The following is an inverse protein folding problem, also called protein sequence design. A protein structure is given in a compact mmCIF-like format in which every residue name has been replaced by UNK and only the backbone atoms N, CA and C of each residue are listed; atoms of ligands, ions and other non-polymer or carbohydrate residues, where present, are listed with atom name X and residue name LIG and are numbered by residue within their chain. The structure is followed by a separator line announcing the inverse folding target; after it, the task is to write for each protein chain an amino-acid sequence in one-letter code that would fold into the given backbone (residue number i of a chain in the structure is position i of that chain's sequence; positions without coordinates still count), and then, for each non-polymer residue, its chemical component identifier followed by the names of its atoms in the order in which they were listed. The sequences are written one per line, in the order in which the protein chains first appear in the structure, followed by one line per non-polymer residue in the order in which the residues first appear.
data_IF_788420073627
#
_entry.id   IF_788420073627
#
_cell.length_a   1.000
_cell.length_b   1.000
_cell.length_c   1.000
_cell.angle_alpha   90.00
_cell.angle_beta   90.00
_cell.angle_gamma   90.00
#
_symmetry.space_group_name_H-M   'P 1'
#
loop_
_entity.id
_entity.type
_entity.pdbx_description
1 polymer ?
#
# COMPACT_ATOMS: atom_id res chain seq x y z
N UNK A 1 -43.66 -46.55 -41.83
CA UNK A 1 -44.61 -47.73 -41.79
C UNK A 1 -43.52 -48.76 -41.58
N UNK A 2 -44.27 -49.80 -40.53
CA UNK A 2 -44.93 -49.71 -39.64
C UNK A 2 -43.78 -50.43 -38.10
N UNK A 3 -43.77 -49.94 -36.97
CA UNK A 3 -44.43 -50.02 -35.82
C UNK A 3 -44.49 -51.46 -35.57
N UNK A 4 -43.52 -52.02 -35.14
CA UNK A 4 -43.44 -53.42 -34.50
C UNK A 4 -42.03 -53.51 -33.63
N UNK A 5 -41.28 -53.17 -33.13
CA UNK A 5 -40.06 -53.14 -32.13
C UNK A 5 -40.82 -52.45 -31.22
N UNK A 6 -41.77 -51.91 -30.88
CA UNK A 6 -42.53 -50.61 -29.64
C UNK A 6 -43.45 -51.88 -28.82
N UNK A 7 -43.54 -52.89 -28.75
CA UNK A 7 -44.30 -53.84 -27.93
C UNK A 7 -43.73 -55.34 -27.82
N UNK A 8 -42.71 -55.11 -26.95
CA UNK A 8 -42.15 -56.01 -25.94
C UNK A 8 -42.10 -55.23 -24.77
N UNK A 9 -42.64 -54.52 -24.58
CA UNK A 9 -43.36 -53.92 -23.19
C UNK A 9 -42.78 -54.70 -21.84
N UNK A 10 -41.42 -54.09 -21.54
CA UNK A 10 -42.07 -54.66 -19.54
C UNK A 10 -42.65 -55.68 -19.08
N UNK A 11 -41.57 -57.02 -18.26
CA UNK A 11 -41.76 -57.35 -17.61
C UNK A 11 -40.64 -58.31 -17.18
N UNK A 12 -40.02 -58.20 -15.55
CA UNK A 12 -39.17 -59.36 -15.09
C UNK A 12 -38.44 -58.51 -15.01
N UNK A 13 -37.09 -57.53 -14.44
CA UNK A 13 -36.86 -57.60 -13.06
C UNK A 13 -36.22 -56.67 -12.09
N UNK A 14 -37.57 -56.89 -10.91
CA UNK A 14 -37.25 -56.10 -10.08
C UNK A 14 -35.99 -56.99 -9.28
N UNK A 15 -34.98 -56.92 -9.36
CA UNK A 15 -34.06 -57.27 -8.64
C UNK A 15 -33.16 -55.95 -7.34
N UNK A 16 -33.60 -55.20 -6.68
CA UNK A 16 -32.90 -54.74 -5.56
C UNK A 16 -31.08 -54.19 -6.42
N UNK A 17 -31.11 -53.29 -6.99
CA UNK A 17 -29.94 -52.49 -6.93
C UNK A 17 -29.67 -51.72 -5.52
N UNK A 18 -29.46 -52.82 -4.74
CA UNK A 18 -28.40 -51.34 -3.45
C UNK A 18 -28.03 -50.60 -3.66
N UNK A 19 -28.06 -49.37 -4.34
CA UNK A 19 -26.99 -48.63 -4.41
C UNK A 19 -25.61 -48.78 -3.53
N UNK A 20 -25.03 -49.62 -3.31
CA UNK A 20 -23.75 -50.11 -2.74
C UNK A 20 -22.90 -48.42 -2.64
N UNK A 21 -22.99 -47.47 -1.79
CA UNK A 21 -22.48 -45.74 -1.86
C UNK A 21 -20.96 -46.46 -0.63
N UNK A 22 -20.18 -47.00 -2.47
CA UNK A 22 -18.67 -46.75 -1.90
C UNK A 22 -18.43 -45.41 -1.56
N UNK A 23 -18.14 -45.30 -0.14
CA UNK A 23 -17.59 -43.93 0.23
C UNK A 23 -16.20 -44.00 -0.01
N UNK A 24 -15.64 -43.34 -1.28
CA UNK A 24 -14.10 -42.94 -1.10
C UNK A 24 -13.52 -42.15 -0.52
N UNK A 25 -12.40 -42.90 0.30
CA UNK A 25 -12.63 -41.59 1.59
C UNK A 25 -11.68 -40.36 0.98
N UNK A 26 -10.72 -40.67 0.15
CA UNK A 26 -10.63 -39.09 -0.63
C UNK A 26 -11.03 -38.62 -2.30
N UNK A 27 -12.08 -39.38 -2.31
CA UNK A 27 -12.78 -39.31 -3.52
C UNK A 27 -13.95 -38.37 -3.85
N UNK A 28 -14.66 -37.66 -4.88
CA UNK A 28 -15.93 -36.70 -5.09
C UNK A 28 -16.16 -37.48 -5.93
N UNK A 29 -17.35 -37.50 -6.01
CA UNK A 29 -18.30 -38.90 -7.13
C UNK A 29 -18.90 -37.95 -8.35
N UNK A 30 -19.09 -36.56 -8.07
CA UNK A 30 -19.53 -35.67 -8.95
C UNK A 30 -18.35 -35.20 -9.62
N UNK A 31 -17.32 -34.58 -8.93
CA UNK A 31 -16.24 -34.33 -9.59
C UNK A 31 -15.41 -35.41 -10.19
N UNK A 32 -15.15 -36.50 -9.76
CA UNK A 32 -14.34 -37.67 -10.19
C UNK A 32 -12.92 -37.66 -10.52
N UNK A 33 -12.51 -37.00 -9.06
CA UNK A 33 -11.35 -36.34 -8.94
C UNK A 33 -11.08 -36.50 -6.75
N UNK A 34 -9.74 -36.44 -6.82
CA UNK A 34 -9.26 -36.07 -5.52
C UNK A 34 -10.18 -35.26 -4.73
N UNK A 35 -10.55 -35.46 -3.49
CA UNK A 35 -11.41 -34.14 -2.44
C UNK A 35 -9.83 -33.91 -1.96
N UNK A 36 -9.99 -32.41 -2.84
CA UNK A 36 -9.39 -31.61 -2.64
C UNK A 36 -9.22 -30.95 -1.05
N UNK A 37 -8.57 -30.79 -0.03
CA UNK A 37 -9.08 -29.70 1.07
C UNK A 37 -9.36 -28.28 0.43
N UNK A 38 -10.94 -28.01 0.66
CA UNK A 38 -11.30 -26.48 0.30
C UNK A 38 -10.34 -25.44 1.47
N UNK A 39 -9.09 -25.41 1.02
CA UNK A 39 -8.42 -23.89 1.09
C UNK A 39 -9.35 -22.62 0.65
N UNK A 40 -10.47 -22.55 1.09
CA UNK A 40 -11.29 -21.48 0.88
C UNK A 40 -10.86 -20.03 0.73
N UNK A 41 -9.86 -20.23 2.32
CA UNK A 41 -9.25 -19.12 3.37
C UNK A 41 -7.99 -18.60 3.52
N UNK A 42 -7.15 -18.57 2.11
CA UNK A 42 -5.96 -17.71 2.07
C UNK A 42 -6.05 -16.78 1.32
N UNK A 43 -7.12 -15.57 2.07
CA UNK A 43 -7.87 -14.64 1.60
C UNK A 43 -6.11 -13.60 1.38
N UNK A 44 -5.55 -14.06 0.93
CA UNK A 44 -4.85 -12.69 -0.01
C UNK A 44 -4.72 -11.38 1.02
N UNK A 45 -5.71 -10.85 2.06
CA UNK A 45 -6.00 -10.06 2.24
C UNK A 45 -5.00 -8.53 2.34
N UNK A 46 -3.52 -8.99 2.55
CA UNK A 46 -2.89 -7.82 3.00
C UNK A 46 -1.52 -7.48 2.35
N UNK A 47 -1.30 -7.99 1.14
CA UNK A 47 -0.17 -7.92 0.27
C UNK A 47 0.26 -6.61 -0.06
N UNK A 48 1.60 -5.37 -0.12
CA UNK A 48 2.10 -4.28 -0.24
C UNK A 48 1.72 -3.85 -1.66
N UNK A 49 1.30 -4.89 -2.22
CA UNK A 49 1.03 -4.43 -3.63
C UNK A 49 -0.55 -4.16 -3.60
N UNK A 50 -1.27 -4.71 -2.86
CA UNK A 50 -2.85 -4.08 -2.86
C UNK A 50 -2.33 -2.61 -2.13
N UNK A 51 -1.88 -2.51 -1.54
CA UNK A 51 -1.65 -0.88 -0.21
C UNK A 51 -1.31 0.02 -1.52
N UNK A 52 -0.45 -0.46 -2.40
CA UNK A 52 -0.05 0.65 -3.08
C UNK A 52 -1.13 0.80 -4.58
N UNK A 53 -1.48 -0.12 -4.91
CA UNK A 53 -2.39 -0.35 -6.15
C UNK A 53 -3.14 1.16 -5.72
N UNK A 54 -3.57 1.90 -6.72
CA UNK A 54 -3.78 3.17 -6.93
C UNK A 54 -3.80 4.35 -6.45
N UNK A 55 -2.47 3.85 -5.34
CA UNK A 55 -2.07 5.23 -5.07
C UNK A 55 -1.19 6.23 -5.93
N UNK A 56 -1.10 5.60 -6.75
CA UNK A 56 -0.39 6.48 -7.93
C UNK A 56 -1.21 6.97 -8.82
N UNK A 57 -2.64 6.47 -8.94
CA UNK A 57 -3.68 7.22 -9.96
C UNK A 57 -4.05 8.40 -8.69
N UNK A 58 -4.21 7.76 -7.44
CA UNK A 58 -4.68 9.01 -6.69
C UNK A 58 -3.41 10.60 -6.41
N UNK A 59 -2.55 10.15 -6.22
CA UNK A 59 -1.50 11.39 -6.51
C UNK A 59 -1.70 12.13 -8.18
N UNK A 60 -2.14 11.18 -8.92
CA UNK A 60 -2.13 11.99 -10.44
C UNK A 60 -3.40 12.74 -10.61
N UNK A 61 -3.89 12.42 -9.84
CA UNK A 61 -5.58 12.91 -9.69
C UNK A 61 -5.31 14.02 -8.92
N UNK A 62 -4.36 14.31 -7.61
CA UNK A 62 -4.53 15.31 -6.50
C UNK A 62 -3.74 15.96 -7.49
N UNK A 63 -2.72 16.13 -8.31
CA UNK A 63 -1.90 16.85 -8.89
C UNK A 63 -3.05 17.56 -10.13
N UNK A 64 -3.75 16.79 -10.58
CA UNK A 64 -4.54 17.46 -11.51
C UNK A 64 -5.38 18.70 -11.10
N UNK A 65 -6.01 18.26 -9.90
CA UNK A 65 -6.53 18.98 -8.99
C UNK A 65 -6.34 20.64 -8.75
N UNK A 66 -4.97 20.31 -7.97
CA UNK A 66 -4.09 21.55 -7.43
C UNK A 66 -3.50 22.14 -8.78
N UNK A 67 -3.58 21.63 -10.38
CA UNK A 67 -3.39 22.57 -11.39
C UNK A 67 -4.29 22.87 -11.77
N UNK A 68 -5.41 22.66 -11.46
CA UNK A 68 -6.96 23.35 -11.70
C UNK A 68 -7.23 24.24 -11.14
N UNK A 69 -6.58 24.24 -9.94
CA UNK A 69 -6.94 25.53 -9.18
C UNK A 69 -5.86 26.57 -9.35
N UNK A 70 -5.17 26.35 -9.83
CA UNK A 70 -3.79 27.20 -10.33
C UNK A 70 -4.18 28.32 -10.81
N UNK A 71 -5.22 27.49 -12.10
CA UNK A 71 -5.74 28.07 -13.10
C UNK A 71 -7.32 28.60 -13.16
N UNK A 72 -7.21 29.29 -12.00
CA UNK A 72 -8.46 29.57 -11.56
C UNK A 72 -8.65 30.96 -11.80
N UNK A 73 -8.98 31.71 -12.39
CA UNK A 73 -8.64 33.59 -12.81
C UNK A 73 -9.21 33.82 -11.77
N UNK A 74 -10.03 33.46 -10.62
CA UNK A 74 -10.63 34.14 -9.40
C UNK A 74 -9.60 34.51 -8.10
N UNK A 75 -8.29 33.57 -8.62
CA UNK A 75 -6.56 33.92 -7.92
C UNK A 75 -5.94 35.14 -8.81
N UNK A 76 -6.22 35.29 -9.88
CA UNK A 76 -6.07 36.06 -10.45
C UNK A 76 -6.28 37.62 -10.05
N UNK A 77 -7.54 37.95 -9.11
CA UNK A 77 -8.10 38.82 -8.74
C UNK A 77 -6.92 39.44 -8.19
N UNK A 78 -7.19 41.32 -7.69
CA UNK A 78 -6.40 41.97 -7.75
C UNK A 78 -6.35 42.07 -5.70
N UNK A 79 -5.01 41.31 -5.49
CA UNK A 79 -4.45 40.90 -3.92
C UNK A 79 -4.23 42.39 -3.16
N UNK A 80 -3.92 42.11 -1.71
CA UNK A 80 -3.28 43.22 -1.41
C UNK A 80 -2.09 43.07 -1.64
N UNK A 81 -1.66 44.59 -1.43
CA UNK A 81 -0.60 45.20 -1.94
C UNK A 81 0.70 44.55 -1.26
N UNK A 82 0.90 43.90 0.31
CA UNK A 82 1.05 43.42 0.95
C UNK A 82 1.68 41.98 0.79
N UNK A 83 1.00 41.23 -0.09
CA UNK A 83 0.57 39.65 -0.44
C UNK A 83 1.92 39.28 -0.91
N UNK A 84 2.47 39.79 -2.25
CA UNK A 84 3.77 39.48 -2.51
C UNK A 84 4.62 39.38 -1.32
N UNK A 85 5.33 40.62 -0.47
CA UNK A 85 5.84 40.75 0.72
C UNK A 85 5.34 39.95 1.33
N UNK A 86 4.32 38.78 2.00
CA UNK A 86 4.10 37.91 2.99
C UNK A 86 4.73 36.35 2.07
N UNK A 87 4.31 36.07 0.48
CA UNK A 87 5.00 35.29 0.05
C UNK A 87 6.26 34.87 -0.26
N UNK A 88 6.98 36.45 -0.56
CA UNK A 88 8.53 36.11 -0.50
C UNK A 88 9.47 35.92 0.96
N UNK A 89 8.96 36.46 2.48
CA UNK A 89 8.91 35.98 3.68
C UNK A 89 8.77 34.68 3.94
N UNK A 90 7.55 34.00 3.46
CA UNK A 90 7.10 32.88 3.44
C UNK A 90 7.96 31.74 2.97
N UNK A 91 8.60 32.07 1.60
CA UNK A 91 9.79 31.65 0.48
C UNK A 91 10.74 31.53 1.62
N UNK A 92 11.05 32.07 2.41
CA UNK A 92 12.63 32.16 3.04
C UNK A 92 12.33 31.92 3.89
N UNK A 93 10.97 31.55 4.86
CA UNK A 93 10.71 31.06 6.80
C UNK A 93 10.70 29.87 6.32
N UNK A 94 10.17 29.14 5.11
CA UNK A 94 9.97 27.80 4.96
C UNK A 94 11.27 26.65 4.68
N UNK A 95 12.62 27.72 4.27
CA UNK A 95 14.21 27.31 4.19
C UNK A 95 14.63 27.30 5.85
N UNK A 96 14.16 28.43 6.85
CA UNK A 96 14.51 28.31 7.79
C UNK A 96 14.07 27.51 9.21
N UNK A 97 12.16 27.32 9.17
CA UNK A 97 11.82 26.59 9.76
C UNK A 97 12.13 24.68 9.36
N UNK A 98 12.90 24.48 8.36
CA UNK A 98 13.48 23.67 7.85
C UNK A 98 14.59 23.14 9.42
N UNK A 99 15.55 23.69 9.11
CA UNK A 99 16.97 23.91 9.82
C UNK A 99 16.49 24.19 11.45
N UNK A 100 15.66 25.01 12.15
CA UNK A 100 14.66 25.02 13.12
C UNK A 100 14.27 23.99 13.78
N UNK A 101 13.46 23.03 12.66
CA UNK A 101 13.12 22.05 12.85
C UNK A 101 14.20 20.68 13.14
N UNK A 102 15.05 20.82 12.91
CA UNK A 102 16.29 19.66 13.22
C UNK A 102 17.36 20.38 14.19
N UNK A 103 17.00 21.29 14.31
CA UNK A 103 17.77 22.27 15.78
C UNK A 103 16.80 21.68 17.46
N UNK A 104 15.03 21.89 16.83
CA UNK A 104 14.40 21.62 17.37
C UNK A 104 14.62 19.97 18.21
N UNK A 105 15.00 19.06 17.51
CA UNK A 105 14.79 17.89 17.16
C UNK A 105 16.20 16.98 18.20
N UNK A 106 17.36 17.63 17.31
CA UNK A 106 18.62 17.98 17.99
C UNK A 106 18.64 18.34 19.44
N UNK A 107 18.55 19.40 19.47
CA UNK A 107 18.17 20.09 21.20
C UNK A 107 17.41 18.95 21.98
N UNK A 108 16.06 18.13 21.77
CA UNK A 108 14.97 17.28 22.21
C UNK A 108 15.98 16.00 22.66
N UNK A 109 16.48 15.89 22.07
CA UNK A 109 17.68 14.29 21.71
C UNK A 109 18.70 14.45 23.01
N UNK A 110 19.27 15.93 22.54
CA UNK A 110 20.94 16.35 24.05
C UNK A 110 19.73 16.15 25.17
N UNK A 111 18.47 17.20 25.13
CA UNK A 111 18.18 17.11 26.75
C UNK A 111 18.01 15.80 27.41
N UNK A 112 17.19 14.87 26.52
CA UNK A 112 16.84 13.38 26.88
C UNK A 112 18.29 12.45 27.32
N UNK A 113 19.43 12.45 26.72
CA UNK A 113 20.24 12.00 26.65
C UNK A 113 20.70 12.43 27.73
N UNK A 114 21.07 14.09 28.05
CA UNK A 114 21.55 14.15 29.60
C UNK A 114 20.94 13.74 30.39
N UNK A 115 19.40 14.08 30.59
CA UNK A 115 19.14 13.58 31.81
C UNK A 115 18.88 11.86 32.21
N UNK A 116 19.16 10.96 30.97
CA UNK A 116 19.40 9.25 31.12
C UNK A 116 20.90 9.15 31.14
N UNK A 117 22.20 10.19 31.49
CA UNK A 117 23.09 10.11 31.54
C UNK A 117 24.46 9.87 30.78
N UNK A 118 23.42 9.75 29.64
CA UNK A 118 24.36 9.19 28.44
C UNK A 118 24.93 10.04 27.16
N UNK A 119 25.46 11.40 27.60
CA UNK A 119 26.03 12.36 27.10
C UNK A 119 27.27 11.99 26.26
N UNK A 120 27.94 10.65 26.44
CA UNK A 120 29.27 11.13 25.74
C UNK A 120 28.89 10.07 24.57
N UNK A 121 27.84 9.35 24.12
CA UNK A 121 27.92 8.75 22.81
C UNK A 121 27.25 9.34 21.93
N UNK A 122 26.41 10.43 22.12
CA UNK A 122 25.75 11.21 21.04
C UNK A 122 26.99 12.39 20.28
N UNK A 123 27.92 12.91 21.31
CA UNK A 123 28.48 13.90 20.59
C UNK A 123 29.70 12.77 19.89
N UNK A 124 30.01 11.75 20.05
CA UNK A 124 30.79 11.00 19.04
C UNK A 124 29.37 10.81 17.49
N UNK A 125 28.20 10.29 17.50
CA UNK A 125 27.29 9.84 16.77
C UNK A 125 27.22 10.99 15.87
N UNK A 126 26.97 12.33 16.60
CA UNK A 126 26.82 13.85 15.72
C UNK A 126 27.82 14.24 14.79
N UNK A 127 29.44 14.21 15.57
CA UNK A 127 30.38 14.52 14.78
C UNK A 127 30.82 13.39 13.48
N UNK A 128 30.35 12.08 13.78
CA UNK A 128 30.20 11.05 12.67
C UNK A 128 29.67 11.10 11.52
N UNK A 129 28.07 11.77 12.08
CA UNK A 129 26.96 12.33 11.01
C UNK A 129 27.58 13.73 9.88
N UNK A 130 28.58 14.75 10.95
CA UNK A 130 28.73 15.87 9.98
C UNK A 130 29.92 15.46 9.37
N UNK A 131 30.92 14.42 9.47
CA UNK A 131 31.83 13.91 8.65
C UNK A 131 31.58 13.76 7.36
N UNK A 132 30.38 12.38 8.02
CA UNK A 132 29.50 12.04 6.27
C UNK A 132 28.54 13.02 5.40
N UNK A 133 28.35 13.65 6.29
CA UNK A 133 27.74 15.18 5.27
C UNK A 133 28.68 15.99 4.53
N UNK A 134 29.89 16.18 4.94
CA UNK A 134 30.89 16.95 4.40
C UNK A 134 31.77 15.75 2.91
N UNK A 135 31.31 14.77 3.58
CA UNK A 135 31.96 13.67 2.41
C UNK A 135 31.08 13.89 0.90
N UNK A 136 29.63 13.79 1.33
CA UNK A 136 28.80 14.06 0.29
C UNK A 136 29.07 15.19 -0.45
N UNK A 137 28.83 16.14 -0.02
CA UNK A 137 28.62 17.45 -0.58
C UNK A 137 30.26 17.53 -1.32
N UNK A 138 31.60 16.93 -1.59
CA UNK A 138 32.74 16.69 -2.33
C UNK A 138 32.48 16.11 -3.53
N UNK A 139 31.65 15.22 -3.57
CA UNK A 139 31.00 13.93 -5.39
C UNK A 139 30.24 14.32 -6.19
N UNK A 140 29.76 15.77 -5.96
CA UNK A 140 29.10 16.10 -7.02
C UNK A 140 29.69 17.44 -7.88
N UNK A 141 30.99 17.27 -7.92
CA UNK A 141 31.91 18.35 -9.00
C UNK A 141 32.72 17.61 -9.54
N UNK A 142 32.13 16.94 -11.00
CA UNK A 142 32.74 16.31 -11.85
C UNK A 142 32.16 15.89 -13.42
#
# INVERSE_FOLDING_TARGET
MTNTQKLLLSFANDEITEEYFLSGRNFDPESRTLRKRRNEDEKEEDTVEKHVAGLAEQIVAEDEETRAQDLDLANIAPKRPNWDLKRELERKLAKLDRKMQEAIHTLIRQRLSAQRGEADDIVGAMRAQESADADAGSSDEE
#
